data_IF_566196082647
#
_entry.id   IF_566196082647
#
_cell.length_a   1.000
_cell.length_b   1.000
_cell.length_c   1.000
_cell.angle_alpha   90.00
_cell.angle_beta   90.00
_cell.angle_gamma   90.00
#
_symmetry.space_group_name_H-M   'P 1'
#
loop_
_entity.id
_entity.type
_entity.pdbx_description
1 polymer ?
#
# COMPACT_ATOMS: atom_id res chain seq x y z
N UNK A 1 -13.83 -0.10 -2.24
CA UNK A 1 -12.63 0.98 -1.97
C UNK A 1 -11.70 -0.14 -1.34
N UNK A 2 -10.32 -0.50 -1.31
CA UNK A 2 -9.07 -1.45 -0.42
C UNK A 2 -8.14 -0.36 0.70
N UNK A 3 -8.43 -0.52 1.93
CA UNK A 3 -7.70 0.16 3.07
C UNK A 3 -6.61 -0.77 3.44
N UNK A 4 -5.66 -0.66 3.67
CA UNK A 4 -4.57 -1.42 4.22
C UNK A 4 -3.63 -0.54 5.49
N UNK A 5 -3.39 -1.03 6.36
CA UNK A 5 -2.51 -0.16 8.13
C UNK A 5 -0.71 -1.24 7.78
N UNK A 6 -0.38 -0.21 8.19
CA UNK A 6 1.04 -0.73 8.27
C UNK A 6 1.47 -0.35 9.57
N UNK A 7 1.82 -1.26 10.81
CA UNK A 7 2.96 -0.22 11.85
C UNK A 7 4.21 -0.01 12.38
N UNK A 8 4.38 0.26 12.69
CA UNK A 8 6.00 0.27 12.75
C UNK A 8 6.59 1.51 13.67
N UNK A 9 7.35 1.03 14.84
CA UNK A 9 7.75 0.93 15.91
C UNK A 9 8.96 2.38 15.76
N UNK A 10 8.41 3.56 16.52
CA UNK A 10 9.26 4.64 16.22
C UNK A 10 10.66 4.34 16.95
N UNK A 11 12.13 4.71 16.22
CA UNK A 11 13.10 4.49 16.82
C UNK A 11 13.64 5.01 18.31
N UNK A 12 12.32 5.88 18.74
CA UNK A 12 13.15 6.49 20.53
C UNK A 12 12.19 5.30 21.11
N UNK A 13 12.78 4.82 22.68
CA UNK A 13 11.89 4.20 23.39
C UNK A 13 10.04 4.74 24.05
N UNK A 14 9.87 4.97 23.03
CA UNK A 14 8.31 5.85 23.17
C UNK A 14 7.40 4.99 22.72
N UNK A 15 6.39 4.87 23.32
CA UNK A 15 5.08 4.64 23.51
C UNK A 15 4.16 4.61 22.06
N UNK A 16 4.92 4.82 21.32
CA UNK A 16 4.61 5.74 19.75
C UNK A 16 4.69 4.66 18.50
N UNK A 17 4.12 4.67 17.87
CA UNK A 17 4.06 3.91 16.60
C UNK A 17 3.68 4.91 15.37
N UNK A 18 4.83 4.60 14.57
CA UNK A 18 4.21 4.96 13.26
C UNK A 18 2.50 4.68 12.59
N UNK A 19 1.70 5.13 12.13
CA UNK A 19 1.07 4.20 11.22
C UNK A 19 0.96 5.07 10.46
N UNK A 20 1.20 3.71 8.67
CA UNK A 20 0.70 4.23 7.54
C UNK A 20 -0.54 3.48 7.11
N UNK A 21 -1.60 4.46 6.44
CA UNK A 21 -3.17 4.12 6.36
C UNK A 21 -2.72 3.89 4.29
N UNK A 22 -3.20 3.45 3.50
CA UNK A 22 -3.14 2.94 2.43
C UNK A 22 -4.31 3.19 1.69
N UNK A 23 -4.67 3.97 0.91
CA UNK A 23 -6.32 3.89 0.45
C UNK A 23 -6.19 4.09 -1.17
N UNK A 24 -7.02 2.86 -1.55
CA UNK A 24 -7.26 2.77 -3.21
C UNK A 24 -8.70 2.82 -3.42
N UNK A 25 -8.83 3.27 -4.17
CA UNK A 25 -10.50 3.30 -4.48
C UNK A 25 -10.12 2.64 -6.00
N UNK A 26 -10.92 1.45 -6.00
CA UNK A 26 -10.86 0.48 -7.43
C UNK A 26 -12.36 0.42 -7.84
N UNK A 27 -13.10 1.68 -7.96
CA UNK A 27 -14.41 1.62 -8.53
C UNK A 27 -13.92 2.27 -9.91
N UNK A 28 -14.95 1.80 -10.47
CA UNK A 28 -14.34 2.23 -12.03
C UNK A 28 -14.95 3.65 -12.48
N UNK A 29 -16.08 4.54 -11.49
CA UNK A 29 -16.72 5.61 -11.70
C UNK A 29 -16.63 6.26 -10.01
N UNK A 30 -17.22 6.10 -9.23
CA UNK A 30 -17.74 6.33 -7.67
C UNK A 30 -16.39 7.41 -7.90
N UNK A 31 -16.49 8.55 -6.89
CA UNK A 31 -15.82 9.30 -6.12
C UNK A 31 -16.28 9.25 -4.71
N UNK A 32 -14.57 9.25 -3.72
CA UNK A 32 -15.37 8.60 -2.34
C UNK A 32 -14.58 10.19 -1.78
N UNK A 33 -15.21 10.81 -0.69
CA UNK A 33 -14.83 12.08 0.14
C UNK A 33 -14.18 11.26 1.53
N UNK A 34 -13.53 11.57 1.88
CA UNK A 34 -12.50 10.97 3.03
C UNK A 34 -13.29 11.75 4.53
N UNK A 35 -13.69 11.20 5.72
CA UNK A 35 -14.11 11.53 6.34
C UNK A 35 -13.52 11.48 7.61
N UNK A 36 -12.75 10.20 8.13
CA UNK A 36 -12.31 10.04 9.75
C UNK A 36 -12.09 8.58 9.79
N UNK A 37 -10.53 8.33 10.60
CA UNK A 37 -10.12 7.32 11.02
C UNK A 37 -9.96 7.41 12.47
N UNK A 38 -10.92 6.26 12.72
CA UNK A 38 -10.10 6.11 14.41
C UNK A 38 -9.77 4.46 14.73
N UNK A 39 -9.28 4.65 15.92
CA UNK A 39 -8.91 3.50 16.47
C UNK A 39 -9.70 2.83 17.40
N UNK A 40 -9.99 1.61 17.54
CA UNK A 40 -10.83 0.90 18.23
C UNK A 40 -9.65 0.77 19.57
N UNK A 41 -10.66 0.89 20.48
CA UNK A 41 -10.79 0.67 22.33
C UNK A 41 -10.01 2.00 22.89
N UNK A 42 -9.74 2.15 24.08
CA UNK A 42 -9.80 3.55 24.78
C UNK A 42 -8.40 3.65 25.05
N UNK A 43 -7.23 2.66 25.20
CA UNK A 43 -5.83 2.42 25.47
C UNK A 43 -5.05 3.03 24.35
N UNK A 44 -5.89 3.69 22.94
CA UNK A 44 -5.09 4.17 22.04
C UNK A 44 -5.48 5.35 21.90
N UNK A 45 -4.17 6.28 21.46
CA UNK A 45 -4.26 7.28 21.03
C UNK A 45 -4.00 7.63 19.63
N UNK A 46 -4.67 8.11 18.78
CA UNK A 46 -4.26 8.33 17.14
C UNK A 46 -4.39 9.59 16.99
N UNK A 47 -3.73 10.70 15.93
CA UNK A 47 -3.14 11.87 15.55
C UNK A 47 -2.46 11.91 14.53
N UNK A 48 -2.91 13.27 13.67
CA UNK A 48 -2.33 13.20 11.98
C UNK A 48 -0.90 13.82 12.04
N UNK A 49 0.26 13.14 11.54
CA UNK A 49 1.25 13.97 11.25
C UNK A 49 1.39 14.66 10.05
N UNK A 50 0.39 15.15 9.21
CA UNK A 50 0.57 15.61 8.44
C UNK A 50 -1.02 16.36 7.69
N UNK A 51 -1.06 17.46 6.82
CA UNK A 51 -2.60 18.46 6.95
C UNK A 51 -3.07 17.17 5.64
N UNK A 52 -4.26 16.82 5.63
CA UNK A 52 -5.09 15.90 4.79
C UNK A 52 -4.89 16.67 3.31
N UNK A 53 -5.06 18.04 3.27
CA UNK A 53 -4.84 18.78 2.44
C UNK A 53 -3.88 18.61 1.30
N UNK A 54 -2.43 18.49 2.37
CA UNK A 54 -0.90 17.93 1.46
C UNK A 54 -1.25 16.71 0.83
N UNK A 55 -2.11 16.02 1.25
CA UNK A 55 -2.17 14.57 0.82
C UNK A 55 -2.79 14.39 -0.16
N UNK A 56 -4.34 15.16 -0.16
CA UNK A 56 -5.65 14.83 -0.53
C UNK A 56 -6.02 15.92 -0.96
N UNK A 57 -5.76 16.93 -1.73
CA UNK A 57 -6.05 18.37 -2.05
C UNK A 57 -7.80 18.52 -1.95
N UNK A 58 -8.33 17.62 -2.72
CA UNK A 58 -9.98 17.83 -3.01
C UNK A 58 -10.59 16.62 -1.77
N UNK A 59 -9.84 16.34 -1.19
CA UNK A 59 -10.43 15.33 -0.29
C UNK A 59 -10.97 14.17 -0.69
N UNK A 60 -11.32 14.35 -1.60
CA UNK A 60 -12.01 13.08 -2.52
C UNK A 60 -11.34 12.70 -3.19
N UNK A 61 -11.61 11.47 -2.89
CA UNK A 61 -10.30 10.20 -3.99
C UNK A 61 -11.42 9.87 -4.98
N UNK A 62 -11.13 9.75 -5.87
CA UNK A 62 -11.62 9.87 -7.63
C UNK A 62 -11.28 8.75 -7.80
N UNK A 63 -12.40 7.90 -8.44
CA UNK A 63 -12.25 6.41 -9.40
C UNK A 63 -10.52 6.13 -9.86
N UNK A 64 -9.92 4.96 -9.57
CA UNK A 64 -9.05 4.71 -9.93
C UNK A 64 -7.97 5.36 -9.08
N UNK A 65 -7.65 6.08 -8.24
CA UNK A 65 -7.09 7.33 -7.31
C UNK A 65 -6.84 6.42 -6.06
N UNK A 66 -5.11 6.49 -5.46
CA UNK A 66 -5.09 6.13 -4.66
C UNK A 66 -4.06 7.54 -3.51
N UNK A 67 -4.06 7.50 -2.25
CA UNK A 67 -3.34 7.80 -1.43
C UNK A 67 -2.75 7.38 0.18
N UNK A 68 -1.61 7.68 0.43
CA UNK A 68 -1.41 7.28 1.82
C UNK A 68 -0.94 8.04 2.77
N UNK A 69 -1.44 8.30 3.80
CA UNK A 69 -1.27 8.83 5.06
C UNK A 69 -0.90 8.11 6.46
N UNK A 70 -0.24 9.32 7.30
CA UNK A 70 0.51 9.03 8.25
C UNK A 70 -0.15 9.47 9.56
N UNK A 71 -0.11 8.53 10.22
CA UNK A 71 -0.70 9.13 12.00
C UNK A 71 0.47 8.84 12.82
N UNK A 72 0.54 9.11 13.52
CA UNK A 72 1.10 8.83 15.29
C UNK A 72 0.44 7.95 15.96
N UNK A 73 0.33 6.80 16.46
CA UNK A 73 -0.75 6.02 17.31
C UNK A 73 0.47 5.76 19.02
N UNK A 74 -0.49 6.31 20.18
CA UNK A 74 0.27 5.67 21.33
C UNK A 74 -0.89 4.78 22.01
N UNK A 75 0.27 3.98 22.71
CA UNK A 75 -0.43 3.05 23.78
C UNK A 75 -0.08 3.75 25.21
N UNK A 76 -1.51 4.48 25.38
CA UNK A 76 -1.62 5.31 26.61
C UNK A 76 -1.69 3.89 28.24
N UNK A 77 -1.60 2.68 28.00
CA UNK A 77 -1.78 1.81 29.14
C UNK A 77 0.11 1.93 29.72
N UNK A 78 1.29 2.01 29.02
CA UNK A 78 2.41 2.07 29.26
C UNK A 78 2.79 3.28 30.07
N UNK A 79 1.86 4.08 30.27
CA UNK A 79 2.13 5.64 30.69
C UNK A 79 1.66 5.81 31.62
N UNK A 80 1.04 4.83 32.69
CA UNK A 80 0.15 5.11 33.63
C UNK A 80 0.81 4.55 35.03
N UNK A 81 2.19 5.03 35.52
CA UNK A 81 2.79 4.92 36.43
C UNK A 81 2.71 6.32 37.72
N UNK A 82 1.89 6.86 37.16
CA UNK A 82 1.84 8.17 37.98
C UNK A 82 0.46 8.58 38.33
N UNK A 83 0.35 8.10 39.76
CA UNK A 83 -0.86 8.39 40.95
C UNK A 83 -2.03 9.57 40.61
N UNK A 84 -2.18 9.73 39.55
CA UNK A 84 -3.45 10.42 39.15
C UNK A 84 -4.28 10.14 38.13
N UNK A 85 -5.73 9.08 39.20
CA UNK A 85 -6.89 8.62 38.42
C UNK A 85 -7.86 9.76 38.08
N UNK A 86 -7.63 10.57 37.00
CA UNK A 86 -8.62 11.41 36.50
C UNK A 86 -9.58 10.61 35.77
N UNK A 87 -10.38 10.06 35.58
CA UNK A 87 -11.65 9.28 35.33
C UNK A 87 -11.27 9.79 33.57
N UNK A 88 -11.34 8.34 32.92
CA UNK A 88 -10.91 7.87 31.98
C UNK A 88 -11.97 9.24 30.60
N UNK A 89 -11.85 10.75 30.68
CA UNK A 89 -12.35 11.55 29.58
C UNK A 89 -12.38 11.25 28.02
N UNK A 90 -13.50 10.98 27.53
CA UNK A 90 -13.60 10.38 26.12
C UNK A 90 -11.97 10.60 24.91
N UNK A 91 -11.54 9.50 25.42
CA UNK A 91 -9.98 9.76 24.85
C UNK A 91 -10.03 10.06 23.24
N UNK A 92 -9.52 10.79 23.03
CA UNK A 92 -9.86 10.97 21.17
C UNK A 92 -8.64 9.41 20.01
N UNK A 93 -9.36 8.69 20.12
CA UNK A 93 -8.99 7.70 19.04
C UNK A 93 -9.98 8.05 17.82
N UNK A 94 -10.15 9.26 17.65
CA UNK A 94 -11.09 10.16 16.18
C UNK A 94 -10.09 10.41 15.42
N UNK A 95 -9.85 10.99 14.55
CA UNK A 95 -8.97 12.00 14.02
C UNK A 95 -9.99 12.46 12.38
N UNK A 96 -10.15 13.25 12.08
CA UNK A 96 -10.90 13.65 11.01
C UNK A 96 -10.38 13.60 10.05
N UNK A 97 -10.34 13.52 8.99
CA UNK A 97 -9.79 13.80 7.40
C UNK A 97 -10.36 14.60 6.31
N UNK A 98 -12.03 15.03 6.76
CA UNK A 98 -12.08 15.76 5.78
C UNK A 98 -12.30 17.47 6.33
N UNK A 99 -13.05 18.56 5.61
CA UNK A 99 -12.62 19.86 5.58
C UNK A 99 -12.70 20.55 6.67
N UNK A 100 -11.53 21.22 7.38
CA UNK A 100 -11.47 21.83 8.25
C UNK A 100 -12.64 22.65 8.71
N UNK A 101 -13.35 23.11 8.16
CA UNK A 101 -14.31 23.95 7.94
C UNK A 101 -16.05 23.51 8.42
N UNK A 102 -15.49 22.09 8.30
CA UNK A 102 -17.00 21.23 8.85
C UNK A 102 -17.06 20.97 10.23
N UNK A 103 -18.06 21.83 11.10
CA UNK A 103 -18.04 21.29 12.55
C UNK A 103 -18.86 20.37 12.54
N UNK A 104 -19.26 19.65 11.91
CA UNK A 104 -19.78 18.24 12.02
C UNK A 104 -19.26 17.16 12.53
N UNK A 105 -19.44 16.79 13.37
CA UNK A 105 -19.37 15.36 14.74
C UNK A 105 -18.79 14.03 14.01
N UNK A 106 -17.54 13.74 14.56
CA UNK A 106 -16.86 12.40 14.02
C UNK A 106 -18.07 11.61 14.52
N UNK A 107 -18.44 10.36 13.66
CA UNK A 107 -18.95 9.28 13.61
C UNK A 107 -18.88 8.89 14.81
N UNK A 108 -19.62 8.33 15.81
CA UNK A 108 -19.28 7.20 16.83
C UNK A 108 -18.92 5.82 16.29
N UNK A 109 -17.81 5.61 16.66
CA UNK A 109 -17.51 4.13 16.60
C UNK A 109 -17.45 3.25 17.31
N UNK A 110 -18.15 3.88 18.56
CA UNK A 110 -17.96 2.78 19.69
C UNK A 110 -19.26 2.46 20.57
N UNK A 111 -20.46 3.04 19.33
CA UNK A 111 -21.76 2.28 19.64
C UNK A 111 -22.20 1.92 18.89
N UNK A 112 -23.10 0.71 19.00
CA UNK A 112 -24.04 0.23 17.90
C UNK A 112 -24.43 1.48 16.64
N UNK A 113 -24.62 1.26 15.16
CA UNK A 113 -24.50 -0.37 14.84
C UNK A 113 -23.19 -0.50 14.30
N UNK A 114 -22.40 0.35 14.53
CA UNK A 114 -20.86 0.12 14.26
C UNK A 114 -19.98 -0.98 14.73
N UNK A 115 -20.14 -0.63 16.39
CA UNK A 115 -19.45 -1.27 17.31
C UNK A 115 -20.08 -2.78 17.42
N UNK A 116 -21.16 -3.22 16.63
CA UNK A 116 -21.71 -4.34 16.52
C UNK A 116 -21.17 -5.03 15.65
N UNK A 117 -21.12 -4.41 14.53
CA UNK A 117 -20.36 -4.83 12.95
C UNK A 117 -19.22 -5.53 13.05
N UNK A 118 -18.01 -4.35 13.75
CA UNK A 118 -17.21 -4.79 14.28
C UNK A 118 -16.74 -5.59 15.20
N UNK A 119 -17.61 -5.94 15.95
CA UNK A 119 -18.04 -7.60 16.95
C UNK A 119 -18.31 -8.06 15.81
N UNK A 120 -18.85 -8.74 15.37
CA UNK A 120 -19.50 -9.61 14.18
C UNK A 120 -18.01 -9.77 13.54
N UNK A 121 -17.58 -9.14 12.69
CA UNK A 121 -16.42 -9.02 11.93
C UNK A 121 -15.10 -9.42 12.88
N UNK A 122 -14.99 -9.52 14.12
CA UNK A 122 -13.62 -9.93 14.32
C UNK A 122 -14.36 -10.93 14.67
N UNK A 123 -15.48 -11.63 15.01
CA UNK A 123 -15.64 -13.17 14.96
C UNK A 123 -15.46 -13.41 13.79
N UNK A 124 -16.42 -13.22 12.99
CA UNK A 124 -15.88 -13.60 11.80
C UNK A 124 -14.77 -14.13 11.38
N UNK A 125 -13.30 -13.66 11.48
CA UNK A 125 -12.08 -13.36 11.06
C UNK A 125 -11.27 -14.74 12.56
N UNK A 126 -11.88 -15.16 12.68
CA UNK A 126 -11.75 -16.23 13.78
C UNK A 126 -10.76 -15.48 14.87
N UNK A 127 -10.58 -14.65 15.47
CA UNK A 127 -10.15 -13.48 16.47
C UNK A 127 -10.75 -14.61 17.89
N UNK A 128 -9.85 -15.06 18.78
CA UNK A 128 -9.84 -14.70 19.86
C UNK A 128 -9.75 -13.73 21.30
N UNK A 129 -10.33 -13.84 22.66
CA UNK A 129 -10.21 -12.75 22.92
C UNK A 129 -8.97 -12.77 23.97
N UNK A 130 -7.79 -13.93 23.40
CA UNK A 130 -6.81 -14.05 24.53
C UNK A 130 -5.64 -13.32 23.69
N UNK A 131 -5.67 -11.91 23.79
CA UNK A 131 -4.11 -11.64 22.53
C UNK A 131 -4.25 -9.96 22.70
N UNK A 132 -5.09 -9.18 23.50
CA UNK A 132 -5.40 -7.71 22.99
C UNK A 132 -4.10 -6.96 23.69
N UNK A 133 -3.02 -7.45 23.86
CA UNK A 133 -2.30 -6.47 25.08
C UNK A 133 -1.73 -5.81 23.57
N UNK A 134 -1.11 -5.97 22.03
CA UNK A 134 -0.59 -5.98 21.33
C UNK A 134 -1.58 -5.47 20.12
N UNK A 135 -2.56 -5.34 20.21
CA UNK A 135 -3.64 -5.50 18.84
C UNK A 135 -4.22 -4.09 18.73
N UNK A 136 -4.57 -3.63 17.71
CA UNK A 136 -4.84 -2.38 17.46
C UNK A 136 -6.06 -2.41 15.79
N UNK A 137 -7.01 -2.10 16.25
CA UNK A 137 -8.39 -2.20 14.94
C UNK A 137 -8.82 -0.79 14.46
N UNK A 138 -8.83 -0.46 13.53
CA UNK A 138 -9.29 0.62 12.82
C UNK A 138 -10.15 0.86 12.12
N UNK A 139 -11.12 1.68 12.60
CA UNK A 139 -12.43 2.20 11.03
C UNK A 139 -11.93 3.01 11.09
N UNK A 140 -11.93 3.30 9.34
CA UNK A 140 -12.19 4.15 8.46
C UNK A 140 -13.56 4.42 7.69
N UNK A 141 -13.52 5.79 7.66
CA UNK A 141 -15.21 6.15 7.30
C UNK A 141 -14.56 7.10 6.16
N UNK A 142 -15.46 7.12 4.80
CA UNK A 142 -15.59 7.78 3.85
C UNK A 142 -17.71 7.47 3.62
N UNK A 143 -17.76 8.78 2.37
CA UNK A 143 -18.92 9.69 2.29
C UNK A 143 -18.93 9.35 1.17
N UNK A 144 -19.86 8.88 0.00
CA UNK A 144 -19.98 9.21 -1.34
C UNK A 144 -21.04 10.15 -1.40
N UNK A 145 -20.12 11.55 -2.10
CA UNK A 145 -20.85 13.20 -1.82
C UNK A 145 -21.90 13.30 -3.02
N UNK A 146 -23.16 13.91 -2.73
CA UNK A 146 -23.98 14.01 -3.01
C UNK A 146 -24.23 14.32 -4.75
N UNK A 147 -24.84 13.40 -5.72
CA UNK A 147 -24.73 13.36 -7.33
C UNK A 147 -25.09 12.51 -8.04
N UNK A 148 -25.33 11.08 -7.68
CA UNK A 148 -25.06 9.75 -8.53
C UNK A 148 -26.21 9.31 -8.35
N UNK A 149 -27.59 9.25 -7.63
CA UNK A 149 -28.27 8.50 -7.66
C UNK A 149 -29.89 9.41 -7.68
N UNK A 150 -30.55 9.12 -8.77
CA UNK A 150 -31.76 10.11 -9.54
C UNK A 150 -32.95 9.40 -8.80
N UNK A 151 -33.03 9.23 -7.62
CA UNK A 151 -34.26 8.91 -6.72
C UNK A 151 -34.49 10.17 -5.31
N UNK A 152 -36.12 10.51 -5.71
CA UNK A 152 -36.38 11.27 -4.93
C UNK A 152 -36.94 10.44 -3.19
N UNK A 153 -35.63 10.28 -2.47
CA UNK A 153 -35.04 9.79 -1.47
C UNK A 153 -34.46 11.50 -0.38
N UNK A 154 -34.53 11.27 0.74
CA UNK A 154 -34.23 12.66 1.44
C UNK A 154 -32.70 12.76 1.21
N UNK A 155 -31.73 13.47 0.71
CA UNK A 155 -31.14 14.19 0.55
C UNK A 155 -29.54 13.20 2.28
N UNK A 156 -29.19 12.29 2.42
CA UNK A 156 -28.43 11.62 3.10
C UNK A 156 -27.34 11.15 1.93
N UNK A 157 -25.99 11.68 2.45
CA UNK A 157 -24.73 11.07 2.01
C UNK A 157 -24.59 9.43 2.26
N UNK A 158 -24.19 8.89 1.25
CA UNK A 158 -24.40 7.64 2.06
C UNK A 158 -22.95 7.10 2.26
N UNK A 159 -22.81 6.85 3.85
CA UNK A 159 -21.87 6.76 4.25
C UNK A 159 -21.23 5.02 4.41
N UNK A 160 -19.64 4.96 4.35
CA UNK A 160 -19.21 3.23 3.87
C UNK A 160 -18.33 3.72 5.23
N UNK A 161 -18.02 2.46 6.30
CA UNK A 161 -17.44 2.11 7.06
C UNK A 161 -16.52 0.83 6.58
N UNK A 162 -14.93 1.06 6.88
CA UNK A 162 -14.17 -0.11 6.03
C UNK A 162 -12.78 -0.41 7.74
N UNK A 163 -13.46 -1.80 7.90
CA UNK A 163 -12.56 -2.14 9.06
C UNK A 163 -11.71 -3.02 8.87
N UNK A 164 -10.66 -2.32 9.68
CA UNK A 164 -8.93 -3.45 9.18
C UNK A 164 -9.20 -3.57 11.02
N UNK A 165 -9.10 -4.99 11.53
CA UNK A 165 -9.82 -5.85 12.41
C UNK A 165 -7.56 -6.60 12.73
N UNK A 166 -7.13 -6.79 13.89
CA UNK A 166 -6.16 -7.71 14.10
C UNK A 166 -5.00 -6.95 13.85
N UNK A 167 -4.51 -5.78 13.52
CA UNK A 167 -3.50 -4.87 13.79
C UNK A 167 -2.09 -5.04 14.46
N UNK A 168 -1.47 -6.56 14.22
CA UNK A 168 -0.64 -6.52 14.86
C UNK A 168 0.61 -5.73 15.75
N UNK A 169 0.76 -5.22 16.48
CA UNK A 169 2.47 -4.95 16.82
C UNK A 169 3.48 -5.82 17.39
N UNK A 170 2.96 -6.91 17.92
CA UNK A 170 3.81 -7.84 17.51
C UNK A 170 4.06 -8.48 15.80
N UNK A 171 3.30 -8.13 14.86
CA UNK A 171 3.93 -7.97 13.83
C UNK A 171 5.06 -6.63 13.10
N UNK A 172 5.07 -6.27 14.04
CA UNK A 172 5.91 -4.97 13.79
C UNK A 172 7.30 -5.80 13.31
N UNK A 173 7.56 -5.11 12.11
CA UNK A 173 8.93 -5.42 11.25
C UNK A 173 10.03 -4.74 12.08
N UNK A 174 10.85 -4.77 12.48
CA UNK A 174 12.17 -3.68 12.89
C UNK A 174 12.88 -2.84 12.19
N UNK A 175 12.30 -2.94 10.65
CA UNK A 175 12.49 -2.04 9.41
C UNK A 175 11.16 -1.65 8.76
N UNK A 176 11.19 -0.18 8.74
CA UNK A 176 10.06 0.19 8.06
C UNK A 176 10.50 1.30 7.06
N UNK A 177 9.46 1.05 5.68
CA UNK A 177 10.46 1.82 4.72
C UNK A 177 9.19 2.81 3.89
N UNK A 178 9.23 4.21 3.51
CA UNK A 178 8.71 4.53 2.83
C UNK A 178 9.08 4.98 2.03
N UNK A 179 8.08 4.86 0.06
CA UNK A 179 8.53 5.65 -0.77
C UNK A 179 7.72 6.73 -1.22
N UNK A 180 8.62 7.91 -1.39
CA UNK A 180 8.12 9.19 -1.53
C UNK A 180 9.03 9.67 -2.90
N UNK A 181 8.19 10.77 -3.21
CA UNK A 181 8.04 11.09 -4.66
C UNK A 181 7.09 12.00 -5.55
N UNK A 182 7.04 12.63 -6.69
CA UNK A 182 5.99 13.08 -7.37
C UNK A 182 5.06 11.83 -7.72
N UNK A 183 3.59 12.01 -7.19
CA UNK A 183 2.60 11.43 -7.98
C UNK A 183 1.87 11.48 -9.18
N UNK A 184 2.06 12.76 -9.91
CA UNK A 184 1.95 12.63 -11.26
C UNK A 184 3.00 13.74 -11.88
N UNK A 185 3.30 13.71 -13.52
CA UNK A 185 4.23 13.75 -13.71
C UNK A 185 3.82 14.84 -15.16
N UNK A 186 3.66 15.57 -15.60
CA UNK A 186 3.29 16.23 -17.30
C UNK A 186 4.47 15.77 -18.02
N UNK A 187 5.12 14.80 -19.28
CA UNK A 187 6.26 14.85 -20.00
C UNK A 187 5.44 14.96 -21.37
N UNK A 188 6.42 15.64 -22.17
CA UNK A 188 6.28 15.65 -23.32
C UNK A 188 7.52 14.50 -24.02
N UNK A 189 6.74 13.24 -24.65
CA UNK A 189 7.64 11.84 -25.28
C UNK A 189 8.20 12.50 -26.46
N UNK A 190 7.50 13.43 -26.97
CA UNK A 190 8.93 13.83 -28.07
C UNK A 190 10.24 14.34 -27.65
N UNK A 191 10.79 14.35 -26.32
CA UNK A 191 11.66 14.12 -25.55
C UNK A 191 12.06 12.98 -25.30
N UNK A 192 13.50 12.43 -24.87
CA UNK A 192 13.85 11.06 -25.44
C UNK A 192 14.27 10.14 -23.68
N UNK A 193 13.34 10.92 -22.80
CA UNK A 193 13.74 9.74 -21.64
C UNK A 193 12.55 10.85 -20.82
N UNK A 194 11.39 9.66 -19.87
CA UNK A 194 10.66 10.21 -18.97
C UNK A 194 11.42 10.15 -17.53
N UNK A 195 12.07 10.51 -17.03
CA UNK A 195 12.77 10.33 -15.42
C UNK A 195 11.82 10.63 -14.64
N UNK A 196 11.74 9.94 -13.49
CA UNK A 196 10.83 10.28 -12.38
C UNK A 196 11.79 10.17 -10.90
N UNK A 197 12.12 10.91 -10.40
CA UNK A 197 13.08 10.60 -8.96
C UNK A 197 12.15 10.60 -7.75
N UNK A 198 12.77 9.01 -7.27
CA UNK A 198 11.89 8.55 -5.90
C UNK A 198 12.73 8.68 -4.79
N UNK A 199 12.26 9.07 -3.99
CA UNK A 199 13.08 8.55 -2.28
C UNK A 199 12.60 7.60 -1.75
N UNK A 200 13.35 6.95 -1.34
CA UNK A 200 12.98 5.68 -0.55
C UNK A 200 13.58 5.60 1.41
N UNK A 201 12.60 6.61 1.90
CA UNK A 201 13.26 6.55 3.75
C UNK A 201 13.11 5.10 4.35
N UNK A 202 14.50 4.58 5.23
CA UNK A 202 14.04 3.44 5.47
C UNK A 202 14.86 3.45 6.91
N UNK A 203 14.16 3.18 8.03
CA UNK A 203 13.93 3.06 9.72
C UNK A 203 14.43 1.91 9.83
N UNK A 204 15.14 1.74 10.74
CA UNK A 204 15.22 0.71 11.79
C UNK A 204 15.08 1.25 13.15
N UNK A 205 14.03 0.63 13.55
CA UNK A 205 13.89 1.02 14.84
C UNK A 205 14.18 0.24 16.00
N UNK A 206 15.12 -0.81 15.98
CA UNK A 206 15.48 -2.24 16.50
C UNK A 206 16.53 -1.49 17.40
N UNK A 207 16.62 -2.45 18.42
CA UNK A 207 18.22 -1.92 19.14
C UNK A 207 19.54 -2.87 18.62
N UNK A 208 19.64 -3.63 17.39
CA UNK A 208 20.29 -3.98 16.70
C UNK A 208 20.97 -3.21 15.63
N UNK A 209 22.12 -3.91 14.89
CA UNK A 209 22.28 -3.16 13.74
C UNK A 209 21.65 -4.08 12.69
N UNK A 210 20.70 -3.60 11.51
CA UNK A 210 20.13 -4.77 10.73
C UNK A 210 20.77 -4.08 8.89
N UNK A 211 20.82 -5.71 8.30
CA UNK A 211 21.07 -5.40 7.06
C UNK A 211 19.87 -5.34 6.18
N UNK A 212 19.76 -4.64 5.34
CA UNK A 212 18.76 -4.26 4.58
C UNK A 212 18.92 -4.76 2.76
N UNK A 213 18.38 -5.14 2.39
CA UNK A 213 18.72 -5.18 0.72
C UNK A 213 17.32 -4.83 0.24
N UNK A 214 17.23 -3.89 -0.78
CA UNK A 214 16.13 -3.68 -1.94
C UNK A 214 16.70 -4.44 -3.06
N UNK A 215 15.31 -5.12 -3.38
CA UNK A 215 15.44 -5.73 -4.91
C UNK A 215 14.27 -5.24 -5.92
N UNK A 216 14.69 -4.44 -7.08
CA UNK A 216 14.01 -3.80 -7.64
C UNK A 216 13.64 -5.07 -9.01
N UNK A 217 12.05 -5.03 -9.69
CA UNK A 217 11.91 -5.81 -10.63
C UNK A 217 11.22 -4.84 -11.86
N UNK A 218 12.04 -5.04 -13.13
CA UNK A 218 11.82 -4.41 -14.39
C UNK A 218 9.88 -4.70 -14.57
N UNK A 219 9.93 -6.01 -14.40
CA UNK A 219 8.82 -6.88 -14.94
C UNK A 219 7.57 -6.86 -14.23
N UNK A 220 6.31 -6.45 -14.28
CA UNK A 220 4.95 -6.88 -14.04
C UNK A 220 5.32 -8.36 -13.04
N UNK A 221 4.76 -8.42 -11.61
CA UNK A 221 5.48 -10.22 -11.37
C UNK A 221 3.82 -10.24 -11.36
N UNK A 222 4.05 -11.31 -12.86
CA UNK A 222 3.25 -12.35 -13.27
C UNK A 222 3.45 -13.51 -11.71
N UNK A 223 2.69 -13.66 -11.03
CA UNK A 223 2.29 -14.82 -9.92
C UNK A 223 3.56 -15.62 -10.17
N UNK A 224 4.59 -15.82 -9.68
CA UNK A 224 5.64 -16.90 -9.79
C UNK A 224 5.35 -17.74 -8.34
N UNK A 225 4.37 -18.86 -8.81
CA UNK A 225 4.41 -20.00 -7.77
C UNK A 225 5.70 -20.52 -7.86
N UNK A 226 5.88 -20.86 -6.84
CA UNK A 226 7.37 -21.98 -6.30
C UNK A 226 6.99 -22.95 -7.55
N UNK A 227 7.80 -23.27 -8.51
CA UNK A 227 7.48 -24.27 -9.73
C UNK A 227 7.30 -25.78 -8.66
N UNK A 228 6.19 -26.41 -8.57
CA UNK A 228 6.13 -27.89 -8.21
C UNK A 228 5.44 -28.47 -9.16
N UNK A 229 6.37 -29.11 -9.65
CA UNK A 229 6.18 -30.27 -10.83
C UNK A 229 5.16 -31.52 -10.89
N UNK A 230 3.74 -31.27 -11.87
CA UNK A 230 2.73 -32.15 -11.80
C UNK A 230 1.58 -31.34 -11.17
N UNK A 231 0.87 -30.91 -12.49
CA UNK A 231 -0.51 -31.50 -12.68
C UNK A 231 -1.03 -30.73 -13.75
N UNK A 232 -2.27 -31.34 -14.50
CA UNK A 232 -2.46 -30.85 -15.60
C UNK A 232 -3.60 -30.51 -15.63
N UNK A 233 -3.70 -29.39 -16.87
CA UNK A 233 -5.12 -29.31 -17.54
C UNK A 233 -6.26 -28.09 -16.75
N UNK A 234 -6.27 -26.63 -17.81
CA UNK A 234 -7.47 -26.34 -18.70
C UNK A 234 -7.03 -24.92 -18.72
N UNK A 235 -7.47 -23.87 -20.14
CA UNK A 235 -7.48 -22.64 -19.77
C UNK A 235 -8.45 -22.60 -19.81
N UNK A 236 -8.65 -20.81 -19.09
CA UNK A 236 -10.23 -20.25 -19.40
C UNK A 236 -10.23 -19.73 -20.81
N UNK A 237 -10.92 -20.42 -21.34
CA UNK A 237 -11.78 -19.32 -22.65
C UNK A 237 -12.21 -17.93 -22.68
N UNK A 238 -11.39 -16.97 -23.27
CA UNK A 238 -12.75 -15.94 -23.54
C UNK A 238 -11.97 -14.98 -24.46
N UNK A 239 -11.03 -15.05 -26.17
CA UNK A 239 -10.56 -14.33 -26.78
C UNK A 239 -11.82 -14.00 -28.04
N UNK A 240 -11.68 -12.71 -27.37
CA UNK A 240 -12.42 -11.84 -28.21
C UNK A 240 -11.42 -10.71 -28.42
N UNK A 241 -10.34 -10.08 -29.52
CA UNK A 241 -10.78 -10.77 -31.36
C UNK A 241 -10.17 -9.46 -32.23
N UNK A 242 -8.50 -9.71 -32.51
CA UNK A 242 -8.33 -9.15 -33.98
C UNK A 242 -7.91 -9.94 -34.48
N UNK A 243 -8.01 -10.81 -36.04
CA UNK A 243 -7.91 -11.65 -36.34
C UNK A 243 -7.06 -10.80 -37.78
N UNK A 244 -5.83 -11.00 -37.94
CA UNK A 244 -5.79 -10.77 -39.47
C UNK A 244 -5.93 -11.48 -41.08
N UNK A 245 -6.57 -11.07 -41.77
CA UNK A 245 -6.50 -11.75 -42.86
C UNK A 245 -5.55 -12.05 -43.40
N UNK A 246 -4.63 -13.30 -43.84
CA UNK A 246 -3.68 -13.10 -44.92
C UNK A 246 -3.55 -12.65 -46.49
N UNK A 247 -3.00 -11.25 -46.98
CA UNK A 247 -3.31 -10.71 -48.21
C UNK A 247 -2.79 -12.35 -48.79
N UNK A 248 -3.83 -13.04 -50.02
CA UNK A 248 -3.24 -13.73 -51.03
C UNK A 248 -2.20 -13.05 -52.24
N UNK A 249 -1.50 -13.38 -52.67
CA UNK A 249 -0.43 -13.08 -53.39
C UNK A 249 0.94 -14.64 -53.94
N UNK A 250 0.77 -14.92 -55.25
CA UNK A 250 1.17 -16.16 -55.55
C UNK A 250 3.10 -16.16 -55.62
N UNK A 251 3.30 -17.06 -55.51
CA UNK A 251 4.29 -17.32 -56.20
C UNK A 251 4.49 -19.05 -55.34
N UNK A 252 4.72 -20.40 -56.03
CA UNK A 252 5.36 -21.52 -56.03
C UNK A 252 6.57 -22.22 -56.49
N UNK A 253 7.05 -22.25 -55.52
CA UNK A 253 8.38 -23.36 -55.72
C UNK A 253 8.33 -24.51 -54.66
N UNK A 254 8.13 -25.30 -55.03
CA UNK A 254 8.28 -26.80 -54.50
C UNK A 254 9.35 -27.49 -54.13
N UNK A 255 10.10 -27.71 -53.19
CA UNK A 255 10.31 -29.14 -52.78
C UNK A 255 10.61 -29.79 -51.66
N UNK A 256 11.12 -30.54 -51.67
CA UNK A 256 10.53 -32.11 -50.70
C UNK A 256 11.09 -31.93 -49.24
N UNK A 257 10.19 -32.54 -48.20
CA UNK A 257 10.59 -33.69 -47.15
C UNK A 257 11.74 -33.33 -46.81
N UNK A 258 11.75 -33.45 -45.16
CA UNK A 258 13.01 -34.06 -43.86
C UNK A 258 11.77 -33.51 -42.85
N UNK A 259 11.08 -34.73 -42.27
CA UNK A 259 10.81 -34.91 -41.23
C UNK A 259 12.06 -34.27 -40.06
N UNK A 260 11.43 -32.59 -39.29
CA UNK A 260 12.09 -32.86 -38.37
C UNK A 260 10.84 -31.71 -37.18
N UNK A 261 10.58 -32.20 -36.50
CA UNK A 261 9.26 -31.27 -35.96
C UNK A 261 10.22 -30.19 -34.76
N UNK A 262 10.37 -29.16 -35.79
CA UNK A 262 10.74 -28.31 -34.46
C UNK A 262 9.30 -27.61 -34.20
N UNK A 263 9.14 -27.73 -32.90
CA UNK A 263 8.92 -26.89 -31.51
C UNK A 263 9.14 -25.45 -31.91
N UNK A 264 7.98 -25.00 -33.09
CA UNK A 264 8.20 -23.28 -32.96
C UNK A 264 7.21 -22.89 -31.55
N UNK A 265 8.27 -23.00 -30.56
CA UNK A 265 7.99 -21.60 -29.67
C UNK A 265 7.47 -20.75 -29.90
N UNK A 266 6.52 -19.86 -30.43
CA UNK A 266 6.18 -18.78 -29.95
C UNK A 266 6.68 -18.28 -29.06
N UNK A 267 7.56 -17.42 -29.54
CA UNK A 267 7.64 -16.47 -28.38
C UNK A 267 7.12 -15.53 -28.24
N UNK A 268 6.57 -15.92 -27.59
CA UNK A 268 5.75 -14.88 -26.76
C UNK A 268 5.87 -13.27 -26.43
N UNK A 269 5.48 -12.53 -27.64
CA UNK A 269 6.18 -11.17 -27.02
C UNK A 269 6.06 -10.64 -26.07
N UNK A 270 7.00 -10.44 -25.09
CA UNK A 270 6.91 -10.37 -23.48
C UNK A 270 6.19 -8.73 -23.76
N UNK A 271 5.60 -8.23 -22.91
CA UNK A 271 4.76 -7.19 -23.41
C UNK A 271 6.21 -6.11 -22.63
N UNK A 272 6.31 -5.47 -23.23
CA UNK A 272 7.35 -4.34 -23.02
C UNK A 272 6.91 -3.87 -21.66
N UNK A 273 8.12 -3.41 -20.58
CA UNK A 273 7.72 -3.23 -19.18
C UNK A 273 7.09 -1.78 -19.42
N UNK A 274 6.38 -1.64 -19.00
CA UNK A 274 5.64 0.02 -19.19
C UNK A 274 6.34 1.29 -18.63
N UNK A 275 7.24 0.60 -17.52
CA UNK A 275 8.38 1.96 -16.97
C UNK A 275 9.27 0.80 -16.38
N UNK A 276 10.56 1.11 -16.41
CA UNK A 276 11.86 0.38 -15.82
C UNK A 276 12.50 0.90 -14.43
N UNK A 277 12.95 0.39 -13.27
CA UNK A 277 13.44 0.84 -12.56
C UNK A 277 15.11 1.28 -13.16
N UNK A 278 15.59 2.56 -12.78
CA UNK A 278 16.54 2.89 -13.47
C UNK A 278 17.44 3.21 -12.29
N UNK A 279 18.76 1.91 -12.86
CA UNK A 279 19.60 1.97 -11.15
C UNK A 279 19.93 0.88 -10.89
N UNK A 280 20.69 0.65 -9.95
CA UNK A 280 21.09 -1.24 -9.51
C UNK A 280 19.45 -1.67 -9.28
N UNK A 281 19.29 -2.93 -10.21
CA UNK A 281 18.25 -3.64 -9.49
C UNK A 281 18.19 -4.50 -7.94
N UNK A 282 19.42 -4.06 -7.36
CA UNK A 282 19.59 -4.48 -5.95
C UNK A 282 20.60 -3.34 -5.12
N UNK A 283 20.27 -2.89 -4.13
CA UNK A 283 20.84 -1.61 -3.28
C UNK A 283 20.50 -2.76 -1.53
N UNK A 284 22.11 -2.65 -1.13
CA UNK A 284 21.96 -3.15 0.45
C UNK A 284 22.89 -1.96 0.72
N UNK A 285 22.27 -2.05 2.40
CA UNK A 285 22.74 -1.02 2.99
C UNK A 285 22.69 -1.65 4.30
N UNK A 286 23.37 -0.84 5.60
CA UNK A 286 23.34 -1.56 6.72
C UNK A 286 22.92 -0.31 7.52
N UNK A 287 22.03 -0.51 8.12
CA UNK A 287 21.46 0.27 9.52
C UNK A 287 21.81 0.49 11.06
N UNK A 288 22.45 1.70 11.42
CA UNK A 288 22.56 1.31 13.09
C UNK A 288 21.57 1.25 13.53
N UNK A 289 21.55 0.39 15.12
CA UNK A 289 20.47 0.67 15.68
C UNK A 289 19.71 2.37 15.75
N UNK A 290 18.19 2.47 15.58
CA UNK A 290 17.52 3.36 16.10
C UNK A 290 17.78 4.23 15.19
N UNK A 291 18.13 3.85 13.54
CA UNK A 291 18.83 5.30 12.67
C UNK A 291 17.91 5.06 11.36
N UNK A 292 17.78 5.75 10.42
CA UNK A 292 16.83 6.40 9.37
C UNK A 292 18.41 6.37 8.25
N UNK A 293 18.10 5.61 7.34
CA UNK A 293 18.97 6.25 5.70
C UNK A 293 17.67 6.43 5.00
N UNK A 294 18.37 7.56 3.74
CA UNK A 294 17.70 7.26 2.62
C UNK A 294 18.12 7.28 1.34
N UNK A 295 17.55 6.41 0.65
CA UNK A 295 17.98 5.50 -0.65
C UNK A 295 17.13 6.53 -1.65
N UNK A 296 17.80 7.05 -2.26
CA UNK A 296 17.40 7.23 -3.84
C UNK A 296 17.55 6.67 -4.91
N UNK A 297 15.77 6.32 -5.11
CA UNK A 297 15.31 5.43 -6.12
C UNK A 297 14.86 6.47 -7.57
N UNK A 298 14.84 5.93 -8.75
CA UNK A 298 14.43 6.45 -9.98
C UNK A 298 13.80 5.16 -10.73
N UNK A 299 13.03 5.93 -11.32
CA UNK A 299 12.25 4.87 -13.13
C UNK A 299 12.20 5.98 -13.89
N UNK A 300 12.12 4.85 -14.90
CA UNK A 300 11.82 5.82 -16.39
C UNK A 300 10.95 5.02 -17.22
N UNK A 301 10.02 6.36 -17.48
CA UNK A 301 8.11 6.02 -18.05
C UNK A 301 8.72 6.38 -19.67
N UNK A 302 7.81 5.37 -20.35
CA UNK A 302 7.84 5.26 -22.04
C UNK A 302 6.58 5.49 -22.42
N UNK A 303 5.67 5.82 -21.74
CA UNK A 303 4.40 6.67 -22.37
C UNK A 303 4.01 7.02 -21.60
N UNK A 304 2.43 8.07 -21.74
CA UNK A 304 1.32 8.42 -20.81
C UNK A 304 1.00 7.02 -20.04
N UNK A 305 0.34 7.24 -19.10
CA UNK A 305 -0.19 6.21 -18.22
C UNK A 305 -0.18 6.37 -16.82
N UNK A 306 -0.73 5.41 -15.90
CA UNK A 306 -0.69 4.99 -14.64
C UNK A 306 0.07 3.61 -14.21
N UNK A 307 1.00 3.50 -13.52
CA UNK A 307 1.99 2.88 -13.09
C UNK A 307 2.15 2.62 -11.69
N UNK A 308 2.15 1.35 -11.26
CA UNK A 308 2.67 0.54 -10.38
C UNK A 308 3.68 0.68 -9.95
N UNK A 309 4.17 1.15 -8.90
CA UNK A 309 5.69 0.88 -8.48
C UNK A 309 5.65 0.26 -7.60
N UNK A 310 4.47 -0.95 -7.08
CA UNK A 310 5.03 -1.80 -5.97
C UNK A 310 6.41 -2.89 -6.24
N UNK A 311 6.44 -3.11 -7.38
CA UNK A 311 7.57 -3.79 -7.90
C UNK A 311 9.06 -4.00 -7.66
N UNK A 312 8.86 -3.82 -6.26
CA UNK A 312 10.57 -4.28 -5.34
C UNK A 312 10.17 -4.89 -3.89
N UNK A 313 11.35 -5.79 -3.52
CA UNK A 313 11.01 -6.53 -2.41
C UNK A 313 12.28 -5.81 -1.49
N UNK A 314 11.60 -5.70 0.08
CA UNK A 314 12.65 -5.48 0.76
C UNK A 314 12.95 -6.52 1.55
N UNK A 315 14.61 -7.30 1.69
CA UNK A 315 14.93 -8.35 2.39
C UNK A 315 15.99 -7.48 4.17
N UNK A 316 15.45 -7.75 4.88
CA UNK A 316 16.35 -7.73 6.12
C UNK A 316 16.75 -8.72 7.11
N UNK A 317 17.42 -8.38 7.74
CA UNK A 317 17.99 -9.36 9.43
C UNK A 317 18.68 -8.57 9.92
N UNK A 318 18.66 -9.02 11.04
CA UNK A 318 19.01 -8.55 12.52
C UNK A 318 20.58 -8.57 12.81
N UNK A 319 21.53 -8.08 13.45
CA UNK A 319 22.86 -8.66 13.98
C UNK A 319 22.43 -9.23 15.34
N UNK A 320 22.50 -10.14 15.41
CA UNK A 320 22.22 -10.52 17.18
C UNK A 320 23.19 -9.47 18.21
N UNK A 321 22.84 -9.17 18.76
CA UNK A 321 23.63 -8.63 20.05
C UNK A 321 24.30 -9.63 20.90
N UNK A 322 25.54 -9.76 20.96
CA UNK A 322 26.38 -10.17 21.45
C UNK A 322 26.23 -10.95 22.92
N UNK A 323 25.29 -10.30 23.46
CA UNK A 323 25.07 -9.87 24.95
C UNK A 323 23.81 -10.29 25.87
N UNK A 324 23.25 -11.42 24.77
CA UNK A 324 21.55 -11.89 25.40
C UNK A 324 21.47 -13.27 25.45
N UNK A 325 22.11 -13.96 26.05
CA UNK A 325 21.94 -15.35 26.47
C UNK A 325 20.26 -15.44 27.08
N UNK A 326 19.33 -15.97 26.16
CA UNK A 326 17.90 -16.32 26.71
C UNK A 326 17.20 -15.55 27.46
N UNK A 327 16.59 -15.00 26.27
CA UNK A 327 15.12 -14.81 27.08
C UNK A 327 13.88 -15.02 25.80
N UNK A 328 13.29 -15.54 25.79
CA UNK A 328 11.74 -16.43 25.29
C UNK A 328 10.75 -15.60 24.59
N UNK A 329 11.49 -14.70 23.69
CA UNK A 329 10.49 -13.83 22.69
C UNK A 329 11.35 -14.10 21.65
N UNK A 330 10.55 -14.91 20.62
CA UNK A 330 10.96 -15.27 19.13
C UNK A 330 11.33 -13.97 18.22
N UNK A 331 11.54 -12.86 18.34
CA UNK A 331 11.94 -11.35 17.65
C UNK A 331 12.18 -12.02 16.58
N UNK A 332 11.99 -12.06 15.49
CA UNK A 332 11.74 -12.37 14.24
C UNK A 332 13.33 -11.55 13.80
N UNK A 333 14.62 -12.58 13.44
CA UNK A 333 15.71 -11.52 13.38
C UNK A 333 16.28 -11.76 11.96
N UNK A 334 15.10 -12.11 10.82
CA UNK A 334 15.23 -11.90 9.38
C UNK A 334 13.59 -11.39 8.87
N UNK A 335 13.43 -11.02 7.91
CA UNK A 335 12.39 -11.47 7.28
C UNK A 335 12.41 -10.42 5.84
N UNK A 336 11.30 -10.67 4.80
CA UNK A 336 10.94 -9.97 3.69
C UNK A 336 9.62 -9.50 3.32
N UNK A 337 9.68 -8.07 2.64
CA UNK A 337 8.34 -7.47 2.59
C UNK A 337 8.00 -6.36 1.35
N UNK A 338 7.03 -7.38 0.66
CA UNK A 338 6.72 -6.54 -0.90
C UNK A 338 6.92 -5.23 -1.01
N UNK A 339 6.81 -4.73 -1.89
CA UNK A 339 6.50 -3.31 -2.12
C UNK A 339 5.41 -2.58 -1.94
N UNK A 340 5.32 -1.14 -1.21
CA UNK A 340 4.10 -0.99 -1.01
C UNK A 340 3.47 -0.89 -2.43
N UNK A 341 1.92 -0.35 -2.76
CA UNK A 341 1.79 0.26 -3.68
C UNK A 341 1.82 2.06 -3.93
N UNK A 342 2.56 2.36 -4.69
CA UNK A 342 3.10 3.49 -5.30
C UNK A 342 2.35 3.80 -6.18
N UNK A 343 1.11 4.37 -6.80
CA UNK A 343 1.01 5.00 -8.13
C UNK A 343 1.09 6.34 -8.43
N UNK A 344 2.09 6.04 -9.88
CA UNK A 344 2.55 7.65 -10.99
C UNK A 344 1.78 7.61 -11.94
N UNK A 345 0.68 9.01 -11.93
CA UNK A 345 0.39 9.03 -13.03
C UNK A 345 1.41 9.60 -14.27
N UNK A 346 1.64 9.71 -15.17
CA UNK A 346 2.02 10.10 -16.39
C UNK A 346 1.14 10.85 -17.32
N UNK A 347 1.37 12.26 -17.63
CA UNK A 347 0.39 12.47 -18.53
C UNK A 347 0.78 12.84 -19.64
N UNK A 348 0.61 13.10 -20.75
CA UNK A 348 1.37 13.83 -21.84
C UNK A 348 1.08 15.62 -21.86
N UNK A 349 2.12 16.31 -22.25
CA UNK A 349 2.14 17.98 -22.40
C UNK A 349 1.54 18.36 -23.43
N UNK A 350 0.69 18.63 -24.02
CA UNK A 350 0.33 19.06 -25.56
C UNK A 350 1.09 20.62 -25.50
N UNK A 351 1.60 20.29 -26.77
CA UNK A 351 2.15 21.50 -27.39
C UNK A 351 1.67 22.84 -27.47
N UNK A 352 1.10 24.25 -26.52
CA UNK A 352 0.58 24.61 -27.11
C UNK A 352 1.40 25.48 -28.39
N UNK A 353 0.31 25.31 -29.49
CA UNK A 353 1.05 25.64 -30.63
C UNK A 353 0.84 27.47 -30.55
N UNK A 354 2.47 27.66 -30.77
CA UNK A 354 2.66 29.34 -31.01
C UNK A 354 2.04 29.55 -32.51
#
# INVERSE_FOLDING_TARGET
MYVSFELSARPARSQEFLVRMDVVNKTSSECFQVHQLSSVGQQWEISLLQPVDSILPSQSLFAGQSFSCFFMLKDRRRSATSEDCTPLSHIQSDVRLGPQDNYEAPFDVSSSPLADFHECERSCQGMSSQGYESKVDFVFITQLPEGTIDSAAPNTPLVFSHHVCDCSLSSMTPISWIVDGRRTIQHNFSAPQCEVNLKMTITNSSGSVASVHINTFDSPSSNSQPINEAATSQPPANQAGWSDIPIVGDTKITTNDALATHSSKSLSIESVPQFIWSGSSSTKLTLQPRSTAEVPLKICAFAPGIYDLSNYVLNWSLTPAKDHVNQGEASKSSGSCQGYPYYLTVLESTRNGS
#
